data_IF_843816536968
#
_entry.id   IF_843816536968
#
_cell.length_a   1.000
_cell.length_b   1.000
_cell.length_c   1.000
_cell.angle_alpha   90.00
_cell.angle_beta   90.00
_cell.angle_gamma   90.00
#
_symmetry.space_group_name_H-M   'P 1'
#
loop_
_entity.id
_entity.type
_entity.pdbx_description
1 polymer ?
#
# COMPACT_ATOMS: atom_id res chain seq x y z
N UNK A 1 -51.81 -12.95 28.38
CA UNK A 1 -51.52 -11.57 28.27
C UNK A 1 -50.44 -10.87 27.09
N UNK A 2 -50.49 -10.98 26.00
CA UNK A 2 -49.69 -10.81 25.19
C UNK A 2 -49.86 -8.99 24.70
N UNK A 3 -48.15 -9.23 24.52
CA UNK A 3 -47.52 -7.52 24.61
C UNK A 3 -47.04 -7.05 23.77
N UNK A 4 -47.52 -7.33 22.77
CA UNK A 4 -47.06 -7.07 21.19
C UNK A 4 -46.50 -5.53 21.54
N UNK A 5 -45.72 -5.15 21.07
CA UNK A 5 -45.53 -3.33 20.55
C UNK A 5 -45.43 -3.06 19.22
N UNK A 6 -46.14 -2.93 18.59
CA UNK A 6 -45.82 -2.15 17.06
C UNK A 6 -46.03 -0.39 17.51
N UNK A 7 -44.76 -0.04 16.88
CA UNK A 7 -44.57 1.61 16.52
C UNK A 7 -44.33 1.53 15.49
N UNK A 8 -45.29 2.35 14.80
CA UNK A 8 -45.62 3.15 13.61
C UNK A 8 -44.76 4.03 13.27
N UNK A 9 -44.04 4.22 11.46
CA UNK A 9 -43.54 5.02 10.99
C UNK A 9 -44.68 6.51 11.00
N UNK A 10 -43.66 7.82 11.47
CA UNK A 10 -43.76 8.68 10.73
C UNK A 10 -42.73 9.93 10.73
N UNK A 11 -42.07 10.29 9.80
CA UNK A 11 -41.78 11.44 9.20
C UNK A 11 -41.66 12.42 10.40
N UNK A 12 -39.74 12.83 10.83
CA UNK A 12 -39.79 14.33 10.41
C UNK A 12 -38.46 14.84 9.78
N UNK A 13 -38.68 15.87 8.94
CA UNK A 13 -37.59 16.63 8.16
C UNK A 13 -36.90 17.21 8.86
N UNK A 14 -35.82 17.71 7.63
CA UNK A 14 -34.35 18.78 7.81
C UNK A 14 -33.73 18.48 8.75
N UNK A 15 -32.96 18.31 8.66
CA UNK A 15 -31.53 18.70 9.50
C UNK A 15 -30.51 18.59 8.81
N UNK A 16 -30.27 19.53 7.88
CA UNK A 16 -28.74 20.10 6.86
C UNK A 16 -27.68 19.77 7.92
N UNK A 17 -26.92 18.68 7.66
CA UNK A 17 -25.38 18.61 8.85
C UNK A 17 -24.72 19.11 7.62
N UNK A 18 -23.77 19.91 7.47
CA UNK A 18 -22.55 20.04 6.99
C UNK A 18 -21.46 18.67 6.52
N UNK A 19 -21.47 18.24 5.63
CA UNK A 19 -20.26 17.48 5.22
C UNK A 19 -18.64 18.37 5.86
N UNK A 20 -18.26 18.06 6.41
CA UNK A 20 -17.04 18.20 6.94
C UNK A 20 -15.92 17.39 6.10
N UNK A 21 -15.25 18.06 4.91
CA UNK A 21 -14.57 17.09 4.40
C UNK A 21 -13.17 17.43 5.35
N UNK A 22 -13.16 16.23 5.77
CA UNK A 22 -11.85 16.25 6.52
C UNK A 22 -10.77 15.39 5.20
N UNK A 23 -9.95 15.92 4.14
CA UNK A 23 -9.20 15.73 3.13
C UNK A 23 -8.25 15.94 4.02
N UNK A 24 -7.53 14.93 4.60
CA UNK A 24 -6.25 14.77 5.31
C UNK A 24 -5.09 14.62 3.94
N UNK A 25 -4.23 15.43 3.79
CA UNK A 25 -3.67 15.41 2.46
C UNK A 25 -2.21 14.52 2.52
N UNK A 26 -2.86 13.53 1.47
CA UNK A 26 -1.73 12.75 1.09
C UNK A 26 -0.31 12.70 1.60
N UNK A 27 0.56 14.03 1.56
CA UNK A 27 1.49 14.50 2.37
C UNK A 27 2.10 14.03 4.02
N UNK A 28 0.81 14.44 4.61
CA UNK A 28 0.82 14.42 5.99
C UNK A 28 0.69 12.64 6.14
N UNK A 29 0.41 11.78 6.03
CA UNK A 29 0.10 10.27 5.75
C UNK A 29 1.88 9.74 5.72
N UNK A 30 2.14 10.76 4.32
CA UNK A 30 3.09 10.08 3.47
C UNK A 30 4.24 10.14 4.04
N UNK A 31 4.76 11.58 4.79
CA UNK A 31 6.48 11.74 5.58
C UNK A 31 6.26 12.47 6.70
N UNK A 32 4.86 12.33 7.69
CA UNK A 32 4.38 12.75 8.77
C UNK A 32 4.74 14.00 9.40
N UNK A 33 4.55 15.20 8.00
CA UNK A 33 4.80 16.72 7.66
C UNK A 33 3.61 17.34 7.89
N UNK A 34 3.14 16.98 9.20
CA UNK A 34 1.77 17.56 9.42
C UNK A 34 1.57 18.78 9.75
N UNK A 35 2.71 19.53 10.27
CA UNK A 35 2.33 20.95 10.36
C UNK A 35 3.42 21.98 9.33
N UNK A 36 4.35 21.50 8.46
CA UNK A 36 4.59 22.27 7.26
C UNK A 36 3.68 22.05 6.13
N UNK A 37 2.65 21.08 6.29
CA UNK A 37 1.66 20.97 4.79
C UNK A 37 0.62 21.78 4.85
N UNK A 38 -0.02 22.40 5.91
CA UNK A 38 -0.90 23.19 5.96
C UNK A 38 -0.86 24.64 5.86
N UNK A 39 0.64 24.92 6.23
CA UNK A 39 1.11 26.53 5.48
C UNK A 39 1.27 26.59 3.94
N UNK A 40 2.04 25.05 3.50
CA UNK A 40 2.31 25.35 1.69
C UNK A 40 0.98 25.06 1.02
N UNK A 41 0.00 24.11 1.74
CA UNK A 41 -1.57 23.83 0.93
C UNK A 41 -2.09 25.22 0.95
N UNK A 42 -1.82 25.62 1.93
CA UNK A 42 -2.72 27.20 2.11
C UNK A 42 -2.37 27.99 0.81
N UNK A 43 -1.02 28.38 0.41
CA UNK A 43 -0.59 29.02 -0.71
C UNK A 43 -1.26 28.55 -2.27
N UNK A 44 -1.24 26.87 -2.02
CA UNK A 44 -1.56 26.66 -2.90
C UNK A 44 -3.40 26.60 -3.32
N UNK A 45 -3.79 26.70 -2.34
CA UNK A 45 -5.11 26.41 -2.26
C UNK A 45 -6.24 27.44 -3.11
N UNK A 46 -5.32 28.63 -2.69
CA UNK A 46 -5.70 30.49 -3.63
C UNK A 46 -5.24 30.32 -5.36
N UNK A 47 -4.65 28.97 -5.35
CA UNK A 47 -4.31 29.21 -6.88
C UNK A 47 -5.28 28.29 -7.78
N UNK A 48 -5.94 27.89 -7.26
CA UNK A 48 -7.13 26.47 -7.64
C UNK A 48 -6.31 25.23 -8.17
N UNK A 49 -5.18 25.01 -7.64
CA UNK A 49 -4.16 24.03 -7.88
C UNK A 49 -4.60 23.19 -6.80
N UNK A 50 -5.91 23.31 -5.68
CA UNK A 50 -5.63 22.26 -5.22
C UNK A 50 -6.29 21.19 -5.25
N UNK A 51 -7.75 21.36 -6.12
CA UNK A 51 -8.38 20.43 -6.66
C UNK A 51 -7.38 19.39 -7.30
N UNK A 52 -6.62 19.45 -7.96
CA UNK A 52 -5.74 18.27 -8.45
C UNK A 52 -4.53 17.49 -7.87
N UNK A 53 -3.88 18.61 -6.80
CA UNK A 53 -3.21 17.97 -5.50
C UNK A 53 -3.69 17.32 -4.75
N UNK A 54 -5.62 17.44 -4.60
CA UNK A 54 -6.35 16.79 -3.78
C UNK A 54 -6.88 15.45 -4.55
N UNK A 55 -6.30 15.02 -5.53
CA UNK A 55 -6.65 13.53 -5.93
C UNK A 55 -5.84 12.67 -5.12
N UNK A 56 -6.84 12.02 -4.15
CA UNK A 56 -5.93 10.77 -3.37
C UNK A 56 -4.88 10.45 -3.61
N UNK A 57 -3.56 10.05 -3.15
CA UNK A 57 -2.53 9.34 -3.38
C UNK A 57 -2.90 7.70 -3.82
N UNK A 58 -2.17 7.55 -4.69
CA UNK A 58 -2.28 6.17 -5.07
C UNK A 58 -2.33 5.04 -3.83
N UNK A 59 -1.11 5.37 -3.32
CA UNK A 59 -1.07 4.68 -1.70
C UNK A 59 -0.95 5.34 -0.85
N UNK A 60 -2.13 5.64 0.46
CA UNK A 60 -1.84 6.37 1.41
C UNK A 60 -1.19 5.86 3.20
N UNK A 61 -1.54 4.54 2.63
CA UNK A 61 -0.98 3.52 3.97
C UNK A 61 0.43 4.41 4.67
N UNK A 62 0.47 4.40 6.16
CA UNK A 62 1.09 4.87 6.66
C UNK A 62 1.35 4.08 7.81
N UNK A 63 2.60 4.64 8.91
CA UNK A 63 3.36 3.80 10.21
C UNK A 63 2.13 4.18 10.97
N UNK A 64 1.43 5.32 11.03
CA UNK A 64 0.60 5.81 11.85
C UNK A 64 -0.65 4.80 11.66
N UNK A 65 -1.12 4.39 10.76
CA UNK A 65 -2.12 3.40 10.49
C UNK A 65 -1.80 1.96 10.97
N UNK A 66 -0.42 1.24 11.58
CA UNK A 66 -0.18 0.37 12.08
C UNK A 66 -0.15 0.42 14.06
N UNK A 67 -1.97 0.47 13.90
CA UNK A 67 -1.88 0.78 15.22
C UNK A 67 -2.30 -0.26 16.36
N UNK A 68 -1.81 -1.58 15.58
CA UNK A 68 -2.00 -2.90 16.36
C UNK A 68 -0.66 -3.53 16.78
N UNK A 69 0.79 -2.71 16.90
CA UNK A 69 1.52 -3.18 17.29
C UNK A 69 1.59 -4.03 18.67
N UNK A 70 2.37 -5.20 18.72
CA UNK A 70 2.16 -5.65 19.98
C UNK A 70 3.30 -5.77 21.01
N UNK A 71 3.98 -4.56 21.46
CA UNK A 71 5.02 -4.79 22.00
C UNK A 71 5.27 -5.89 23.10
N UNK A 72 4.19 -6.36 23.69
CA UNK A 72 4.21 -7.46 24.92
C UNK A 72 4.67 -8.78 24.06
N UNK A 73 4.40 -8.76 23.10
CA UNK A 73 5.20 -10.31 22.74
C UNK A 73 6.47 -9.89 21.77
N UNK A 74 7.25 -8.94 22.09
CA UNK A 74 8.29 -8.63 21.56
C UNK A 74 9.53 -10.30 21.81
N UNK A 75 10.01 -10.65 21.22
CA UNK A 75 10.96 -12.51 21.50
C UNK A 75 9.65 -13.44 22.41
N UNK A 76 8.52 -13.29 21.82
CA UNK A 76 7.92 -14.68 22.19
C UNK A 76 7.29 -14.99 21.07
N UNK A 77 7.56 -16.36 21.18
CA UNK A 77 7.39 -17.47 20.14
C UNK A 77 6.15 -18.29 20.34
N UNK A 78 5.14 -18.61 19.28
CA UNK A 78 3.91 -18.87 19.42
C UNK A 78 4.05 -20.25 20.04
N UNK A 79 3.32 -21.00 20.61
CA UNK A 79 3.53 -22.72 21.38
C UNK A 79 3.11 -23.46 20.49
N UNK A 80 3.28 -23.06 19.20
CA UNK A 80 3.26 -24.10 18.23
C UNK A 80 4.64 -24.59 17.48
N UNK A 81 4.82 -25.37 16.68
CA UNK A 81 5.85 -25.96 15.40
C UNK A 81 5.71 -25.23 14.40
N UNK A 82 6.21 -24.20 13.94
CA UNK A 82 6.29 -23.74 12.75
C UNK A 82 5.81 -24.46 11.52
N UNK A 83 4.82 -24.30 10.48
CA UNK A 83 4.61 -24.86 9.56
C UNK A 83 4.41 -23.82 8.17
N UNK A 84 4.27 -24.60 6.86
CA UNK A 84 4.49 -23.86 5.86
C UNK A 84 2.77 -23.03 5.90
N UNK A 85 3.00 -21.99 5.56
CA UNK A 85 1.45 -21.29 4.74
C UNK A 85 0.78 -21.96 4.14
N UNK A 86 1.93 -22.20 2.64
CA UNK A 86 1.09 -22.87 1.96
C UNK A 86 1.14 -24.69 1.85
N UNK A 87 0.72 -24.84 3.23
CA UNK A 87 0.03 -26.42 3.44
C UNK A 87 -1.51 -25.94 3.94
N UNK A 88 -1.89 -24.61 3.93
CA UNK A 88 -3.03 -24.81 4.00
C UNK A 88 -4.18 -24.77 2.98
N UNK A 89 -5.57 -24.85 3.04
CA UNK A 89 -6.52 -25.04 1.97
C UNK A 89 -6.27 -23.25 1.04
N UNK A 90 -5.85 -23.20 -0.45
CA UNK A 90 -6.17 -22.07 -0.49
C UNK A 90 -7.82 -21.60 -1.03
N UNK A 91 -8.18 -20.33 -1.20
CA UNK A 91 -9.42 -20.01 -1.48
C UNK A 91 -9.36 -19.89 -3.09
N UNK A 92 -10.39 -19.28 -3.57
CA UNK A 92 -10.69 -19.16 -5.25
C UNK A 92 -9.58 -18.20 -5.66
N UNK A 93 -9.48 -16.99 -4.13
CA UNK A 93 -8.50 -15.83 -5.35
C UNK A 93 -7.67 -16.06 -4.55
N UNK A 94 -7.24 -16.70 -4.14
CA UNK A 94 -5.80 -17.25 -4.18
C UNK A 94 -4.90 -16.95 -2.00
N UNK A 95 -6.23 -16.53 -1.25
CA UNK A 95 -5.41 -16.40 0.01
C UNK A 95 -5.47 -17.93 0.68
N UNK A 96 -5.20 -17.87 2.02
CA UNK A 96 -5.32 -18.99 2.62
C UNK A 96 -6.34 -18.96 3.87
N UNK A 97 -7.28 -20.12 3.89
CA UNK A 97 -7.85 -20.98 5.24
C UNK A 97 -7.07 -20.70 6.23
N UNK A 98 -7.21 -19.79 7.25
CA UNK A 98 -6.53 -20.31 8.58
C UNK A 98 -6.73 -21.48 9.47
N UNK A 99 -6.01 -21.62 9.84
CA UNK A 99 -6.45 -22.92 11.28
C UNK A 99 -5.41 -22.23 12.37
N UNK A 100 -5.66 -23.27 13.79
CA UNK A 100 -5.04 -22.94 14.72
C UNK A 100 -3.49 -23.22 14.58
N UNK A 101 -2.17 -22.25 14.51
CA UNK A 101 -1.12 -22.92 14.67
C UNK A 101 -0.26 -21.71 14.09
N UNK A 102 1.34 -22.15 14.14
CA UNK A 102 2.34 -20.65 13.64
C UNK A 102 2.37 -21.29 12.20
N UNK A 103 1.83 -20.67 11.10
CA UNK A 103 2.40 -20.51 9.95
C UNK A 103 3.85 -19.64 9.43
N UNK A 104 4.14 -20.14 7.70
CA UNK A 104 5.39 -19.26 7.61
C UNK A 104 5.35 -19.31 6.18
N UNK A 105 5.03 -18.10 5.33
CA UNK A 105 5.78 -17.89 4.08
C UNK A 105 6.69 -16.78 3.98
N UNK A 106 7.52 -17.32 2.62
CA UNK A 106 8.71 -16.34 2.45
C UNK A 106 7.78 -16.17 1.15
N UNK A 107 7.07 -14.94 1.65
CA UNK A 107 6.06 -14.24 -0.11
C UNK A 107 6.98 -13.83 -1.07
N UNK A 108 7.20 -13.87 -2.18
CA UNK A 108 7.01 -12.30 -3.00
C UNK A 108 6.40 -11.24 -2.53
N UNK A 109 7.37 -10.17 -2.31
CA UNK A 109 6.70 -8.30 -1.81
C UNK A 109 7.17 -8.05 -2.96
N UNK A 110 6.61 -6.46 -2.55
CA UNK A 110 6.74 -5.37 -3.83
C UNK A 110 6.74 -3.84 -3.07
N UNK A 111 7.62 -3.05 -3.65
CA UNK A 111 7.94 -2.06 -3.05
C UNK A 111 6.25 -0.80 -3.35
N UNK A 112 5.28 -0.35 -2.48
CA UNK A 112 4.72 0.34 -2.33
C UNK A 112 4.54 2.06 -2.79
N UNK A 113 6.40 2.29 -2.17
CA UNK A 113 6.76 4.05 -2.91
C UNK A 113 7.88 4.30 -3.42
N UNK A 114 7.34 4.67 -4.66
CA UNK A 114 8.69 5.24 -5.62
C UNK A 114 10.13 6.64 -4.96
N UNK A 115 11.19 6.07 -4.86
CA UNK A 115 12.09 6.95 -4.12
C UNK A 115 11.97 7.25 -2.81
N UNK A 116 12.05 6.00 -2.35
CA UNK A 116 12.21 5.40 -0.60
C UNK A 116 13.45 4.23 -0.48
N UNK A 117 13.76 4.21 0.46
CA UNK A 117 15.18 3.16 0.46
C UNK A 117 14.47 1.80 0.46
N UNK A 118 15.25 1.09 0.28
CA UNK A 118 14.86 -0.23 0.86
C UNK A 118 14.68 -1.14 2.04
N UNK A 119 14.15 -2.23 2.46
CA UNK A 119 14.96 -2.48 4.09
C UNK A 119 15.75 -2.71 4.37
N UNK A 120 16.46 -2.49 5.66
CA UNK A 120 17.50 -2.65 6.22
C UNK A 120 17.34 -3.53 7.04
N UNK A 121 18.92 -4.35 7.69
CA UNK A 121 18.96 -5.46 8.66
C UNK A 121 18.29 -4.37 9.79
N UNK A 122 17.81 -4.88 10.52
CA UNK A 122 17.39 -4.90 11.81
C UNK A 122 16.11 -3.90 12.20
N UNK A 123 15.47 -2.85 10.87
CA UNK A 123 14.46 -2.40 10.53
C UNK A 123 12.90 -3.30 11.12
N UNK A 124 12.08 -2.98 12.41
CA UNK A 124 10.82 -3.83 12.55
C UNK A 124 9.52 -3.44 11.43
N UNK A 125 9.17 -3.80 11.14
CA UNK A 125 7.70 -3.57 10.11
C UNK A 125 6.58 -4.23 11.05
N UNK A 126 5.50 -3.10 10.49
CA UNK A 126 4.60 -3.53 11.65
C UNK A 126 3.41 -3.91 10.44
N UNK A 127 2.18 -4.24 10.79
CA UNK A 127 0.78 -4.54 9.79
C UNK A 127 0.29 -3.08 9.83
N UNK A 128 0.00 -2.81 8.33
CA UNK A 128 -1.02 -1.78 8.41
C UNK A 128 -2.26 -2.20 7.43
N UNK A 129 -3.32 -1.74 7.16
CA UNK A 129 -4.22 -1.75 6.20
C UNK A 129 -3.62 -1.49 4.81
N UNK A 130 -4.00 -1.56 3.33
CA UNK A 130 -3.68 -0.93 2.29
C UNK A 130 -4.72 0.38 2.22
N UNK A 131 -4.39 1.46 1.81
CA UNK A 131 -5.47 2.85 1.30
C UNK A 131 -4.63 3.34 0.43
N UNK A 132 -5.23 4.20 0.16
CA UNK A 132 -5.44 5.12 -1.16
C UNK A 132 -6.39 4.64 -2.47
N UNK A 133 -5.99 5.80 -3.26
CA UNK A 133 -7.09 5.40 -4.69
C UNK A 133 -6.55 4.57 -5.32
N UNK A 134 -5.29 3.92 -5.29
CA UNK A 134 -5.45 2.66 -5.96
C UNK A 134 -5.18 1.18 -5.41
N UNK A 135 -5.55 1.56 -4.01
CA UNK A 135 -5.85 0.02 -3.20
C UNK A 135 -6.35 -0.91 -4.07
N UNK A 136 -8.14 -0.96 -4.59
CA UNK A 136 -8.33 -2.37 -5.29
C UNK A 136 -7.07 -2.27 -6.36
N UNK A 137 -6.81 -2.06 -7.52
CA UNK A 137 -5.82 -2.28 -8.09
C UNK A 137 -4.69 -3.13 -8.15
N UNK A 138 -4.13 -2.43 -7.09
CA UNK A 138 -2.65 -3.32 -6.21
C UNK A 138 -3.04 -4.46 -5.31
N UNK A 139 -4.23 -4.47 -4.89
CA UNK A 139 -5.02 -5.33 -4.39
C UNK A 139 -5.15 -6.64 -5.17
N UNK A 140 -6.22 -6.45 -6.29
CA UNK A 140 -6.26 -7.23 -7.26
C UNK A 140 -5.17 -7.92 -8.10
N UNK A 141 -4.42 -7.00 -8.55
CA UNK A 141 -2.85 -7.14 -9.58
C UNK A 141 -1.97 -8.32 -8.53
N UNK A 142 -2.05 -8.32 -7.01
CA UNK A 142 -1.10 -9.11 -6.19
C UNK A 142 -1.88 -10.49 -6.33
N UNK A 143 -3.23 -10.42 -5.62
CA UNK A 143 -4.34 -11.43 -5.98
C UNK A 143 -4.59 -12.57 -7.09
N UNK A 144 -4.82 -11.51 -8.30
CA UNK A 144 -4.76 -12.23 -9.47
C UNK A 144 -3.39 -12.91 -9.95
N UNK A 145 -2.19 -12.48 -9.38
CA UNK A 145 -0.78 -13.18 -9.49
C UNK A 145 -0.30 -14.30 -9.67
N UNK A 146 -1.51 -15.10 -8.48
CA UNK A 146 -1.39 -16.18 -7.68
C UNK A 146 -1.42 -17.09 -8.69
N UNK A 147 -2.54 -16.73 -9.68
CA UNK A 147 -3.23 -17.88 -10.84
C UNK A 147 -2.23 -17.23 -11.61
N UNK A 148 -1.29 -16.67 -11.83
CA UNK A 148 -0.16 -16.51 -13.09
C UNK A 148 1.33 -16.47 -13.06
N UNK A 149 1.50 -17.74 -12.40
CA UNK A 149 2.79 -17.96 -12.55
C UNK A 149 3.85 -17.23 -13.45
N UNK A 150 3.40 -17.40 -15.18
CA UNK A 150 4.05 -17.11 -15.90
C UNK A 150 4.70 -15.66 -15.93
N UNK A 151 3.58 -15.39 -15.08
CA UNK A 151 4.51 -13.51 -15.06
C UNK A 151 5.24 -13.18 -13.93
N UNK A 152 6.39 -12.59 -14.44
CA UNK A 152 7.85 -12.80 -13.15
C UNK A 152 7.32 -11.59 -12.17
N UNK A 153 7.91 -11.70 -10.94
CA UNK A 153 7.79 -10.51 -10.32
C UNK A 153 7.88 -9.12 -10.22
N UNK A 154 9.28 -8.93 -10.97
CA UNK A 154 9.90 -8.01 -12.24
C UNK A 154 8.76 -6.94 -12.87
N UNK A 155 7.57 -8.12 -13.64
CA UNK A 155 6.83 -7.27 -14.57
C UNK A 155 6.12 -6.74 -13.20
N UNK A 156 5.09 -7.67 -11.89
CA UNK A 156 4.32 -6.90 -11.13
C UNK A 156 4.86 -5.71 -10.38
N UNK A 157 6.12 -5.78 -10.11
CA UNK A 157 6.95 -4.93 -9.55
C UNK A 157 6.25 -3.25 -10.66
N UNK A 158 6.85 -3.79 -11.92
CA UNK A 158 6.88 -2.14 -12.81
C UNK A 158 5.44 -2.00 -13.12
N UNK A 159 4.44 -2.89 -13.08
CA UNK A 159 3.13 -2.72 -13.11
C UNK A 159 2.63 -1.75 -11.56
N UNK A 160 2.77 -2.19 -10.63
CA UNK A 160 2.59 -1.61 -9.69
C UNK A 160 3.39 -0.14 -9.49
N UNK A 161 4.31 -0.09 -10.00
CA UNK A 161 4.93 1.43 -10.09
C UNK A 161 4.43 2.36 -11.15
N UNK A 162 3.48 1.98 -12.16
CA UNK A 162 2.89 2.19 -13.40
C UNK A 162 1.70 2.84 -12.76
N UNK A 163 1.09 2.42 -11.45
CA UNK A 163 -0.23 2.54 -10.71
C UNK A 163 0.22 3.55 -9.72
N UNK A 164 1.28 3.69 -9.47
CA UNK A 164 1.50 4.67 -8.13
C UNK A 164 1.98 5.85 -9.02
N UNK A 165 2.88 5.85 -9.93
CA UNK A 165 3.17 6.91 -11.33
C UNK A 165 2.28 7.26 -11.80
N UNK A 166 0.92 6.97 -11.92
CA UNK A 166 -0.11 7.61 -11.99
C UNK A 166 -0.75 7.31 -14.19
N UNK A 167 0.51 6.39 -14.03
CA UNK A 167 0.53 6.35 -15.52
C UNK A 167 -0.20 5.32 -16.50
N UNK A 168 -0.80 6.12 -17.50
CA UNK A 168 -2.01 5.95 -18.68
C UNK A 168 -1.67 4.28 -18.67
N UNK A 169 -2.60 3.21 -19.12
CA UNK A 169 -2.65 2.30 -19.61
C UNK A 169 -1.91 2.67 -20.99
N UNK A 170 -3.05 3.03 -21.40
CA UNK A 170 -2.51 2.95 -23.09
C UNK A 170 -0.76 3.55 -23.28
N UNK A 171 -0.45 4.61 -22.38
CA UNK A 171 0.81 4.97 -22.90
C UNK A 171 2.14 3.70 -22.49
N UNK A 172 1.82 2.84 -22.14
CA UNK A 172 2.55 1.85 -21.30
C UNK A 172 3.14 1.06 -22.07
N UNK A 173 4.78 0.57 -21.85
CA UNK A 173 4.85 -0.11 -23.33
C UNK A 173 4.30 -1.80 -23.17
N UNK A 174 4.48 -2.08 -24.82
CA UNK A 174 3.53 -3.20 -24.39
C UNK A 174 3.48 -4.25 -24.03
N UNK A 175 4.63 -5.25 -23.15
CA UNK A 175 4.93 -6.03 -22.60
C UNK A 175 3.93 -5.66 -21.05
N UNK A 176 3.82 -4.80 -21.03
CA UNK A 176 3.51 -3.85 -19.76
C UNK A 176 1.57 -3.82 -19.81
N UNK A 177 1.58 -3.81 -21.00
CA UNK A 177 -0.01 -3.49 -21.23
C UNK A 177 -0.53 -4.92 -21.00
N UNK A 178 0.00 -5.70 -21.94
CA UNK A 178 -0.04 -7.17 -21.98
C UNK A 178 -0.50 -7.87 -20.71
N UNK A 179 0.74 -7.61 -19.08
CA UNK A 179 0.89 -8.17 -17.97
C UNK A 179 -0.48 -7.43 -17.31
N UNK A 180 -1.02 -6.16 -17.24
CA UNK A 180 -2.15 -5.42 -16.69
C UNK A 180 -3.66 -5.97 -17.54
N UNK A 181 -3.39 -6.68 -18.87
CA UNK A 181 -4.75 -7.16 -19.28
C UNK A 181 -5.23 -8.40 -18.83
N UNK A 182 -3.95 -9.15 -18.14
CA UNK A 182 -3.82 -10.25 -17.87
C UNK A 182 -4.36 -10.23 -16.00
N UNK A 183 -3.88 -8.95 -15.29
CA UNK A 183 -3.99 -8.79 -14.15
C UNK A 183 -5.23 -7.94 -13.43
N UNK A 184 -5.80 -7.19 -14.74
CA UNK A 184 -6.60 -6.32 -14.11
C UNK A 184 -8.21 -6.51 -14.90
N UNK A 185 -9.02 -6.22 -14.69
CA UNK A 185 -10.56 -5.87 -15.14
C UNK A 185 -10.29 -5.32 -16.56
N UNK A 186 -11.37 -5.07 -17.06
CA UNK A 186 -11.48 -4.25 -18.66
C UNK A 186 -11.89 -2.96 -18.13
N UNK A 187 -12.71 -2.72 -16.52
CA UNK A 187 -13.31 -1.84 -15.77
C UNK A 187 -12.14 -0.71 -15.29
N UNK A 188 -11.25 -1.82 -14.31
CA UNK A 188 -10.02 -0.87 -14.20
C UNK A 188 -9.33 -0.42 -14.89
N UNK A 189 -8.80 -1.03 -16.20
CA UNK A 189 -8.19 -0.65 -17.23
C UNK A 189 -8.79 0.73 -17.69
N UNK A 190 -10.10 0.41 -18.06
CA UNK A 190 -10.31 2.09 -18.92
C UNK A 190 -10.53 2.75 -17.43
N UNK A 191 -10.68 3.06 -16.39
CA UNK A 191 -10.22 4.02 -15.14
C UNK A 191 -8.72 4.59 -15.02
N UNK A 192 -7.73 3.25 -15.60
CA UNK A 192 -6.32 4.01 -15.67
C UNK A 192 -5.92 4.85 -16.50
N UNK A 193 -6.94 4.79 -17.85
CA UNK A 193 -6.51 5.96 -18.84
C UNK A 193 -7.61 6.91 -18.17
N UNK A 194 -7.94 7.29 -17.39
CA UNK A 194 -8.73 8.79 -17.10
C UNK A 194 -7.68 9.00 -15.92
N UNK A 195 -7.08 10.06 -16.62
CA UNK A 195 -5.92 10.78 -15.20
C UNK A 195 -6.67 12.19 -15.03
N UNK A 196 -6.84 12.33 -13.67
CA UNK A 196 -6.95 13.78 -13.32
C UNK A 196 -6.16 14.97 -13.77
N UNK A 197 -4.51 14.55 -14.05
CA UNK A 197 -3.78 15.13 -14.62
C UNK A 197 -3.88 15.65 -16.36
N UNK A 198 -4.95 14.97 -16.61
CA UNK A 198 -5.27 15.32 -18.39
C UNK A 198 -5.93 16.67 -18.64
N UNK A 199 -6.15 17.04 -17.53
CA UNK A 199 -7.13 18.16 -17.10
C UNK A 199 -5.87 19.75 -16.57
N UNK A 200 -4.91 19.24 -16.76
CA UNK A 200 -3.77 20.06 -16.15
C UNK A 200 -2.77 20.97 -17.35
N UNK A 201 -2.95 22.12 -17.69
CA UNK A 201 -2.35 22.45 -18.97
C UNK A 201 -0.85 22.53 -18.56
N UNK A 202 -0.07 22.17 -19.68
CA UNK A 202 1.10 22.45 -19.79
C UNK A 202 2.04 23.77 -19.19
N UNK A 203 2.71 23.51 -18.63
CA UNK A 203 3.07 25.11 -17.98
C UNK A 203 2.89 25.00 -16.45
N UNK A 204 1.77 24.81 -15.97
CA UNK A 204 1.30 24.99 -14.47
C UNK A 204 2.29 24.13 -13.37
N UNK A 205 2.50 22.90 -13.75
CA UNK A 205 3.03 21.97 -12.79
C UNK A 205 4.59 22.46 -12.16
N UNK A 206 5.31 23.77 -13.39
CA UNK A 206 6.93 23.37 -12.65
C UNK A 206 6.30 24.89 -12.04
N UNK A 207 5.59 25.67 -11.88
CA UNK A 207 5.39 26.91 -10.85
C UNK A 207 4.93 26.10 -9.49
N UNK A 208 4.22 25.06 -9.55
CA UNK A 208 3.71 24.30 -8.81
C UNK A 208 5.03 24.11 -7.43
N UNK A 209 5.80 23.16 -8.39
CA UNK A 209 7.16 22.12 -7.30
C UNK A 209 8.12 23.11 -6.93
N UNK A 210 8.01 24.43 -7.59
CA UNK A 210 8.95 25.51 -6.89
C UNK A 210 8.35 25.63 -5.52
N UNK A 211 7.37 25.83 -5.37
CA UNK A 211 6.44 26.02 -3.60
C UNK A 211 6.46 24.89 -2.91
N UNK A 212 6.55 23.64 -3.38
CA UNK A 212 6.43 22.37 -2.79
C UNK A 212 7.95 22.04 -1.90
N UNK A 213 7.61 21.30 -0.45
CA UNK A 213 8.78 20.88 0.31
C UNK A 213 9.73 19.54 -0.29
N UNK A 214 11.11 20.23 -0.02
CA UNK A 214 12.08 19.33 -0.72
C UNK A 214 11.41 17.58 -0.72
N UNK A 215 11.31 17.41 0.55
CA UNK A 215 10.92 15.40 0.35
C UNK A 215 9.72 15.15 -0.60
N UNK A 216 8.85 16.07 -0.36
CA UNK A 216 7.58 16.09 -1.21
C UNK A 216 7.77 16.25 -3.04
N UNK A 217 8.62 17.31 -3.09
CA UNK A 217 9.31 17.21 -4.43
C UNK A 217 10.22 16.51 -4.93
N UNK A 218 10.89 15.67 -4.46
CA UNK A 218 11.56 14.27 -4.78
C UNK A 218 10.70 13.24 -5.07
N UNK A 219 9.43 12.91 -4.38
CA UNK A 219 8.92 11.92 -4.44
C UNK A 219 7.86 12.03 -5.65
N UNK A 220 7.27 13.48 -5.97
CA UNK A 220 6.70 14.03 -7.46
C UNK A 220 7.43 13.38 -8.55
N UNK A 221 8.89 14.24 -8.30
CA UNK A 221 9.98 13.85 -9.54
C UNK A 221 10.15 12.28 -9.84
N UNK A 222 10.43 11.70 -9.00
CA UNK A 222 10.22 9.94 -8.86
C UNK A 222 9.47 9.48 -9.46
N UNK A 223 7.96 9.71 -9.32
CA UNK A 223 7.07 9.72 -10.02
C UNK A 223 6.70 9.85 -11.49
N UNK A 224 7.66 11.14 -11.22
CA UNK A 224 7.70 11.98 -13.06
C UNK A 224 8.69 11.02 -13.73
N UNK A 225 9.45 10.42 -13.32
CA UNK A 225 10.68 9.93 -13.86
C UNK A 225 10.52 8.44 -14.10
N UNK A 226 9.74 7.53 -13.68
CA UNK A 226 8.91 6.15 -13.45
C UNK A 226 8.21 6.14 -14.64
N UNK A 227 6.95 7.58 -14.54
CA UNK A 227 6.01 7.36 -15.90
C UNK A 227 6.45 7.52 -16.91
N UNK A 228 7.41 8.23 -16.83
CA UNK A 228 8.64 8.52 -18.16
C UNK A 228 9.48 7.08 -18.69
N UNK A 229 9.82 6.59 -17.80
CA UNK A 229 10.76 5.26 -18.19
C UNK A 229 9.78 3.93 -18.48
N UNK A 230 8.13 4.11 -18.20
CA UNK A 230 7.42 3.24 -18.17
C UNK A 230 6.88 3.34 -19.45
N UNK A 231 7.08 4.21 -20.37
CA UNK A 231 6.33 4.06 -22.05
C UNK A 231 6.86 3.47 -22.94
N UNK A 232 6.40 3.62 -24.26
CA UNK A 232 7.49 2.96 -25.39
C UNK A 232 8.76 3.66 -25.62
N UNK A 233 9.65 3.11 -25.55
CA UNK A 233 11.31 3.34 -25.83
C UNK A 233 12.20 4.07 -24.52
N UNK A 234 11.46 3.37 -23.53
CA UNK A 234 11.52 3.94 -21.86
C UNK A 234 12.32 3.04 -21.57
N UNK A 235 12.54 2.82 -20.44
CA UNK A 235 14.29 2.63 -19.33
C UNK A 235 14.23 1.26 -18.76
N UNK A 236 14.70 0.50 -19.06
CA UNK A 236 15.09 -0.67 -18.35
C UNK A 236 14.39 -1.05 -16.72
N UNK A 237 14.45 -2.46 -16.21
CA UNK A 237 14.20 -2.75 -15.03
C UNK A 237 14.89 -1.72 -14.10
N UNK A 238 16.67 -2.01 -14.46
CA UNK A 238 17.50 -1.37 -13.39
C UNK A 238 17.60 0.15 -13.28
N UNK A 239 17.31 -0.09 -14.36
CA UNK A 239 17.24 2.06 -14.08
C UNK A 239 16.01 2.71 -13.72
N UNK A 240 14.56 1.80 -13.69
CA UNK A 240 13.70 2.09 -13.28
C UNK A 240 13.42 1.88 -11.79
N UNK A 241 14.10 0.79 -11.25
CA UNK A 241 14.89 0.43 -9.58
C UNK A 241 15.36 1.34 -9.03
N UNK A 242 16.71 2.14 -9.72
CA UNK A 242 17.13 3.05 -9.27
C UNK A 242 16.69 4.38 -8.96
N UNK A 243 15.48 4.64 -9.67
CA UNK A 243 14.48 5.35 -9.42
C UNK A 243 13.54 5.26 -8.27
N UNK A 244 12.90 3.92 -8.34
CA UNK A 244 11.89 4.07 -6.99
C UNK A 244 13.04 3.32 -6.30
N UNK A 245 13.95 2.80 -5.77
CA UNK A 245 14.35 2.35 -4.71
C UNK A 245 15.65 2.82 -4.62
N UNK A 246 15.72 4.17 -3.18
CA UNK A 246 17.02 4.47 -3.38
C UNK A 246 18.11 3.68 -2.26
N UNK A 247 19.77 3.93 -2.72
CA UNK A 247 20.66 3.07 -2.40
C UNK A 247 21.19 3.79 -1.18
N UNK A 248 22.20 3.33 -0.84
CA UNK A 248 23.11 4.60 0.47
C UNK A 248 22.10 4.68 1.47
N UNK A 249 23.19 5.05 2.48
CA UNK A 249 22.96 5.23 3.68
C UNK A 249 21.18 6.05 3.96
N UNK A 250 20.73 5.14 4.97
CA UNK A 250 19.45 5.36 5.33
C UNK A 250 18.86 6.48 6.57
N UNK A 251 18.71 7.84 6.02
CA UNK A 251 18.43 8.55 7.44
C UNK A 251 17.21 8.10 7.84
N UNK A 252 16.71 8.93 9.56
CA UNK A 252 15.54 8.64 10.37
C UNK A 252 14.72 9.19 9.13
N UNK A 253 13.86 9.10 8.84
CA UNK A 253 12.47 9.79 8.35
C UNK A 253 11.58 10.70 9.52
N UNK A 254 10.87 11.43 9.02
CA UNK A 254 10.43 11.56 9.43
C UNK A 254 9.00 11.23 10.64
N UNK A 255 8.74 10.89 11.52
CA UNK A 255 7.73 10.45 12.27
C UNK A 255 8.40 8.86 12.67
N UNK A 256 9.58 8.59 12.12
CA UNK A 256 10.15 7.57 12.31
C UNK A 256 9.71 7.01 13.81
N UNK A 257 9.56 5.62 14.43
CA UNK A 257 10.13 5.08 16.22
C UNK A 257 10.82 4.06 15.77
N UNK A 258 11.21 3.92 16.90
CA UNK A 258 11.82 2.62 16.86
C UNK A 258 11.06 1.59 17.45
N UNK A 259 10.95 0.26 16.44
CA UNK A 259 10.44 -0.62 16.30
C UNK A 259 11.66 -2.11 15.76
N UNK A 260 11.51 -2.74 17.01
CA UNK A 260 12.01 -4.23 16.73
C UNK A 260 12.09 -4.68 15.53
N UNK A 261 13.31 -5.69 15.19
CA UNK A 261 12.58 -6.60 14.21
C UNK A 261 11.71 -7.81 14.64
N UNK A 262 10.90 -7.74 13.76
CA UNK A 262 9.96 -9.06 14.39
C UNK A 262 8.85 -8.97 15.39
N UNK A 263 8.59 -7.80 15.91
CA UNK A 263 7.65 -7.00 16.40
C UNK A 263 6.06 -7.86 16.32
N UNK A 264 5.45 -8.36 16.57
CA UNK A 264 3.83 -9.02 16.59
C UNK A 264 3.25 -7.56 16.33
N UNK A 265 2.22 -7.93 15.32
CA UNK A 265 1.04 -6.87 15.10
C UNK A 265 -0.10 -8.41 15.35
N UNK A 266 -1.51 -7.88 16.28
CA UNK A 266 -2.44 -7.97 16.47
C UNK A 266 -3.38 -7.63 15.37
N UNK A 267 -3.22 -8.28 14.67
CA UNK A 267 -4.01 -8.19 12.90
C UNK A 267 -6.23 -8.31 13.76
N UNK A 268 -6.96 -7.27 13.17
CA UNK A 268 -8.30 -7.34 13.80
C UNK A 268 -9.14 -8.51 13.46
N UNK A 269 -8.40 -9.36 12.46
CA UNK A 269 -9.63 -10.72 12.14
C UNK A 269 -9.20 -11.28 12.98
N UNK A 270 -8.41 -11.67 14.19
CA UNK A 270 -8.28 -12.51 15.06
C UNK A 270 -7.44 -13.28 15.37
N UNK A 271 -5.89 -13.28 14.23
CA UNK A 271 -4.70 -13.60 14.26
C UNK A 271 -3.70 -12.49 14.88
N UNK A 272 -2.38 -13.02 14.70
CA UNK A 272 -0.96 -12.52 15.13
C UNK A 272 0.21 -12.63 13.98
N UNK A 273 0.59 -11.44 13.13
CA UNK A 273 1.01 -11.78 12.42
C UNK A 273 2.47 -10.23 12.47
N UNK A 274 3.65 -10.89 12.02
CA UNK A 274 5.10 -10.53 11.94
C UNK A 274 5.95 -10.42 10.61
N UNK A 275 6.53 -9.70 10.05
CA UNK A 275 7.32 -9.14 8.73
C UNK A 275 8.46 -9.11 9.38
N UNK A 276 9.52 -10.00 8.23
CA UNK A 276 11.11 -10.35 8.13
C UNK A 276 11.63 -9.84 6.95
N UNK A 277 11.25 -8.58 6.20
CA UNK A 277 12.04 -8.27 4.66
C UNK A 277 13.20 -8.52 4.96
N UNK A 278 13.55 -9.27 3.14
CA UNK A 278 14.73 -9.63 2.76
C UNK A 278 15.14 -8.49 1.64
N UNK A 279 15.27 -7.50 1.55
CA UNK A 279 15.23 -6.64 0.72
C UNK A 279 13.67 -6.18 0.61
N UNK A 280 12.68 -5.65 -0.86
CA UNK A 280 12.14 -4.74 -1.33
C UNK A 280 10.99 -6.97 -1.94
N UNK A 281 11.68 -7.41 -2.59
CA UNK A 281 11.29 -8.53 -3.26
C UNK A 281 10.74 -9.41 -2.20
N UNK A 282 11.43 -9.65 -1.18
CA UNK A 282 10.94 -10.76 -0.40
C UNK A 282 10.77 -10.67 1.09
N UNK A 283 9.21 -11.15 1.51
CA UNK A 283 9.24 -11.00 2.89
C UNK A 283 8.73 -12.29 3.59
N UNK A 284 9.30 -13.04 4.44
CA UNK A 284 9.39 -13.61 5.58
C UNK A 284 8.19 -13.10 6.21
N UNK A 285 6.72 -14.14 6.18
CA UNK A 285 5.43 -13.36 7.27
C UNK A 285 5.44 -14.70 8.09
N UNK A 286 5.31 -14.39 9.32
CA UNK A 286 4.94 -15.91 10.35
C UNK A 286 3.56 -14.83 10.50
N UNK A 287 2.68 -16.05 10.76
CA UNK A 287 1.39 -15.63 11.31
C UNK A 287 1.15 -17.05 12.26
N UNK A 288 0.06 -15.90 13.70
CA UNK A 288 -0.10 -17.09 14.82
C UNK A 288 -1.45 -16.96 14.93
N UNK A 289 -2.48 -18.04 14.60
CA UNK A 289 -3.47 -17.83 15.10
C UNK A 289 -4.08 -18.67 16.64
N UNK A 290 -4.83 -17.82 17.77
CA UNK A 290 -4.89 -19.41 18.48
C UNK A 290 -6.02 -20.63 18.47
N UNK A 291 -5.87 -21.17 19.17
CA UNK A 291 -6.85 -22.11 18.55
C UNK A 291 -8.39 -21.72 19.29
N UNK A 292 -8.94 -20.78 19.72
CA UNK A 292 -9.91 -19.83 20.38
C UNK A 292 -10.21 -18.71 19.20
N UNK A 293 -9.24 -18.57 18.15
CA UNK A 293 -9.01 -17.46 17.49
C UNK A 293 -10.28 -17.57 16.56
N UNK A 294 -10.83 -16.36 16.22
CA UNK A 294 -12.60 -15.89 15.40
C UNK A 294 -11.79 -15.85 14.08
N UNK A 295 -10.06 -16.00 13.78
CA UNK A 295 -9.72 -16.26 12.50
C UNK A 295 -10.00 -17.22 11.95
N UNK A 296 -10.03 -18.77 12.89
CA UNK A 296 -10.52 -20.15 12.09
C UNK A 296 -11.42 -19.90 11.15
N UNK A 297 -10.98 -21.03 9.59
CA UNK A 297 -11.54 -20.30 8.82
C UNK A 297 -12.10 -19.74 7.79
N UNK A 298 -11.47 -18.54 8.53
CA UNK A 298 -11.43 -17.14 7.57
C UNK A 298 -10.35 -17.10 6.89
N UNK A 299 -10.32 -16.45 5.67
CA UNK A 299 -9.39 -15.82 4.80
C UNK A 299 -8.40 -15.25 5.40
N UNK A 300 -6.84 -15.55 5.06
CA UNK A 300 -5.74 -14.51 5.33
C UNK A 300 -5.44 -14.71 3.69
N UNK A 301 -5.64 -13.29 3.46
CA UNK A 301 -5.07 -12.77 1.84
C UNK A 301 -4.02 -11.78 2.15
N UNK A 302 -2.65 -11.86 1.67
CA UNK A 302 -1.56 -11.23 1.82
C UNK A 302 -1.53 -10.09 1.03
N UNK A 303 -2.11 -9.90 -0.33
CA UNK A 303 -2.66 -8.65 -0.77
C UNK A 303 -3.83 -7.60 -0.28
N UNK A 304 -3.70 -7.70 0.73
CA UNK A 304 -4.60 -6.52 1.40
C UNK A 304 -3.93 -5.33 2.26
N UNK A 305 -3.05 -6.33 2.79
CA UNK A 305 -2.33 -5.88 3.86
C UNK A 305 -0.87 -5.48 3.52
N UNK A 306 -0.39 -4.46 4.35
CA UNK A 306 1.17 -3.62 4.07
C UNK A 306 1.96 -3.72 5.30
N UNK A 307 3.25 -3.92 4.89
CA UNK A 307 4.44 -4.37 6.20
C UNK A 307 4.60 -2.88 6.26
N UNK A 308 4.91 -1.97 6.74
CA UNK A 308 5.16 -0.71 6.87
C UNK A 308 5.91 -0.40 7.99
N UNK A 309 7.31 0.20 7.44
CA UNK A 309 8.53 0.46 8.24
C UNK A 309 8.79 1.48 9.66
N UNK A 310 9.05 1.21 10.65
CA UNK A 310 9.13 2.13 11.76
C UNK A 310 10.26 3.10 11.42
N UNK A 311 11.34 3.07 10.36
CA UNK A 311 12.01 4.29 9.94
C UNK A 311 11.25 4.72 8.49
N UNK A 312 10.27 5.82 8.84
CA UNK A 312 9.56 6.37 7.39
C UNK A 312 10.34 6.51 6.30
N UNK A 313 11.54 6.34 6.07
CA UNK A 313 12.53 6.68 4.86
C UNK A 313 12.49 5.19 4.13
N UNK A 314 11.88 4.38 4.47
CA UNK A 314 12.02 2.50 4.06
C UNK A 314 11.23 2.76 3.23
N UNK A 315 11.15 1.45 2.46
CA UNK A 315 9.66 0.76 1.66
C UNK A 315 8.76 0.50 2.49
N UNK A 316 7.43 0.68 2.44
CA UNK A 316 6.20 0.19 2.43
C UNK A 316 6.32 -1.31 1.41
N UNK A 317 5.83 -2.17 1.65
CA UNK A 317 5.82 -3.46 1.22
C UNK A 317 4.39 -4.34 1.15
N UNK A 318 4.05 -4.04 -0.02
CA UNK A 318 2.89 -5.07 -0.21
C UNK A 318 3.30 -6.96 -0.12
N UNK A 319 2.12 -7.54 -0.02
CA UNK A 319 2.60 -9.20 -0.33
C UNK A 319 1.96 -9.62 -1.50
N UNK A 320 2.17 -10.62 -1.91
CA UNK A 320 1.00 -11.55 -2.73
C UNK A 320 0.99 -12.73 -1.93
N UNK A 321 0.45 -13.36 -2.40
CA UNK A 321 0.16 -15.42 -2.39
C UNK A 321 1.31 -16.14 -2.81
N UNK A 322 2.38 -15.58 -3.39
CA UNK A 322 3.05 -16.49 -4.19
C UNK A 322 4.36 -16.46 -3.47
N UNK A 323 4.88 -18.15 -2.87
CA UNK A 323 5.98 -18.03 -2.41
C UNK A 323 7.46 -17.71 -3.31
N UNK A 324 8.43 -16.94 -2.85
CA UNK A 324 9.42 -16.78 -3.39
C UNK A 324 10.64 -17.98 -3.89
#
# INVERSE_FOLDING_TARGET
>A
MDHSYRITRRAFAAGAMTFGIFGASAARAQFGLGDLLDDGLGLVGDLGVGKWLEGEAPVTTALSDAEWANPALDNVDPPFTAQPLASLERTDDGGFILQPGWWQITAQSYCLHAGTHGPGGGDGYLYAPLKGSADEYVRDILRNSVSRPDIEQRQIQLLIWAILARAKFEDLRRELQVVASQLLSRRQLARLNRSAMDLVPNGMMGEVLGEVPGPLRTAFEAEAALRRGLTVGGASYDELEAIAVLGGDVPLGAGSREIPSGRWSDHPDGYRIRYFPSGYSETRTDIWVAEDSDAVGEEYDPSIQVAVPGNTSRQRLAQSGRER
#
